data_IF_982081196463
#
_entry.id   IF_982081196463
#
_cell.length_a   1.000
_cell.length_b   1.000
_cell.length_c   1.000
_cell.angle_alpha   90.00
_cell.angle_beta   90.00
_cell.angle_gamma   90.00
#
_symmetry.space_group_name_H-M   'P 1'
#
loop_
_entity.id
_entity.type
_entity.pdbx_description
1 polymer ?
#
# COMPACT_ATOMS: atom_id res chain seq x y z
N UNK A 1 15.74 -20.80 -27.67
CA UNK A 1 15.36 -19.52 -26.73
C UNK A 1 14.78 -19.96 -25.70
N UNK A 2 14.65 -20.61 -24.68
CA UNK A 2 13.56 -21.07 -23.41
C UNK A 2 13.14 -19.50 -22.99
N UNK A 3 11.88 -19.42 -23.09
CA UNK A 3 11.24 -18.24 -22.99
C UNK A 3 10.68 -18.26 -20.99
N UNK A 4 11.25 -17.08 -20.86
CA UNK A 4 11.01 -17.03 -19.53
C UNK A 4 9.63 -17.10 -18.59
N UNK A 5 9.15 -18.14 -18.10
CA UNK A 5 7.57 -17.82 -17.92
C UNK A 5 6.99 -16.55 -17.00
N UNK A 6 5.78 -16.41 -18.11
CA UNK A 6 5.00 -14.86 -17.34
C UNK A 6 5.35 -14.76 -16.19
N UNK A 7 4.74 -15.53 -15.10
CA UNK A 7 4.48 -15.48 -13.62
C UNK A 7 6.14 -14.88 -13.28
N UNK A 8 7.18 -15.57 -13.64
CA UNK A 8 8.34 -15.38 -13.34
C UNK A 8 8.64 -13.81 -13.38
N UNK A 9 8.54 -13.29 -14.98
CA UNK A 9 8.48 -11.91 -15.55
C UNK A 9 7.74 -11.17 -14.78
N UNK A 10 6.25 -11.50 -13.88
CA UNK A 10 5.59 -10.30 -13.56
C UNK A 10 6.62 -10.27 -12.30
N UNK A 11 6.46 -11.45 -11.46
CA UNK A 11 7.00 -10.95 -10.28
C UNK A 11 8.22 -10.61 -10.24
N UNK A 12 9.68 -10.59 -11.28
CA UNK A 12 10.98 -9.80 -11.06
C UNK A 12 10.22 -8.12 -11.28
N UNK A 13 9.27 -7.88 -12.57
CA UNK A 13 9.43 -6.74 -12.33
C UNK A 13 8.49 -6.25 -11.22
N UNK A 14 7.38 -6.18 -10.76
CA UNK A 14 6.51 -6.35 -9.25
C UNK A 14 7.92 -5.99 -7.93
N UNK A 15 8.93 -7.09 -8.04
CA UNK A 15 9.45 -7.20 -7.25
C UNK A 15 10.34 -5.59 -7.09
N UNK A 16 11.21 -5.13 -8.40
CA UNK A 16 12.17 -4.36 -9.03
C UNK A 16 11.56 -2.93 -8.66
N UNK A 17 9.87 -2.92 -9.00
CA UNK A 17 9.35 -1.88 -8.52
C UNK A 17 8.61 -1.57 -7.29
N UNK A 18 8.81 -2.45 -6.13
CA UNK A 18 8.32 -2.06 -4.81
C UNK A 18 9.79 -2.03 -4.36
N UNK A 19 10.72 -2.29 -4.97
CA UNK A 19 12.65 -1.72 -4.33
C UNK A 19 12.62 -1.02 -4.56
N UNK A 20 12.03 0.08 -5.86
CA UNK A 20 12.30 1.50 -6.36
C UNK A 20 11.74 1.91 -5.42
N UNK A 21 10.59 1.98 -4.76
CA UNK A 21 9.46 2.62 -3.89
C UNK A 21 10.10 2.46 -3.01
N UNK A 22 10.85 1.49 -2.04
CA UNK A 22 11.00 1.44 -0.39
C UNK A 22 12.60 2.14 -0.54
N UNK A 23 13.39 2.07 -1.45
CA UNK A 23 14.38 3.15 -1.50
C UNK A 23 14.49 4.45 -1.66
N UNK A 24 13.59 5.15 -1.63
CA UNK A 24 12.83 6.68 -1.33
C UNK A 24 12.80 6.65 -0.05
N UNK A 25 13.64 7.59 0.21
CA UNK A 25 13.67 7.76 1.77
C UNK A 25 11.99 8.77 2.51
N UNK A 26 11.68 8.45 3.28
CA UNK A 26 10.47 9.03 3.74
C UNK A 26 10.81 9.29 5.29
N UNK A 27 11.37 9.87 6.31
CA UNK A 27 11.63 10.38 7.27
C UNK A 27 10.00 11.21 8.15
N UNK A 28 10.28 10.13 9.30
CA UNK A 28 9.00 10.65 10.40
C UNK A 28 9.73 10.62 12.28
N UNK A 29 9.73 11.81 12.35
CA UNK A 29 10.79 11.98 13.85
C UNK A 29 12.29 11.47 13.93
N UNK A 30 13.04 11.22 12.33
CA UNK A 30 14.08 10.95 12.28
C UNK A 30 14.52 10.04 11.99
N UNK A 31 13.24 8.96 11.88
CA UNK A 31 13.60 7.52 11.44
C UNK A 31 12.43 7.29 9.80
N UNK A 32 12.99 6.41 8.91
CA UNK A 32 12.58 6.07 7.70
C UNK A 32 11.93 5.47 8.08
N UNK A 33 10.27 5.50 7.45
CA UNK A 33 9.37 4.69 7.41
C UNK A 33 8.95 3.18 6.70
N UNK A 34 8.91 2.11 7.48
CA UNK A 34 8.76 0.78 6.71
C UNK A 34 8.18 0.58 5.24
N UNK A 35 8.46 -0.13 4.94
CA UNK A 35 7.17 -0.82 3.86
C UNK A 35 6.10 -0.81 4.15
N UNK A 36 6.09 -1.56 5.34
CA UNK A 36 4.66 -2.12 5.86
C UNK A 36 4.14 -0.84 6.50
N UNK A 37 4.63 0.29 6.95
CA UNK A 37 4.02 1.63 7.61
C UNK A 37 3.63 2.27 6.26
N UNK A 38 4.37 2.19 5.52
CA UNK A 38 4.31 3.49 4.33
C UNK A 38 2.69 2.95 3.95
N UNK A 39 2.46 1.18 3.66
CA UNK A 39 1.61 0.44 3.07
C UNK A 39 0.10 0.43 3.68
N UNK A 40 0.32 0.95 5.15
CA UNK A 40 -0.28 0.76 6.48
C UNK A 40 -1.45 2.51 6.23
N UNK A 41 -0.46 3.78 5.51
CA UNK A 41 -0.86 4.76 5.54
C UNK A 41 -2.07 4.43 4.35
N UNK A 42 -1.20 4.13 3.53
CA UNK A 42 -1.87 3.88 2.03
C UNK A 42 -3.45 3.44 1.82
N UNK A 43 -3.55 2.24 2.60
CA UNK A 43 -4.56 1.70 2.87
C UNK A 43 -5.70 2.11 3.51
N UNK A 44 -5.14 2.74 4.88
CA UNK A 44 -5.66 3.23 5.68
C UNK A 44 -6.89 4.54 4.82
N UNK A 45 -5.71 5.61 4.32
CA UNK A 45 -6.09 6.66 3.47
C UNK A 45 -7.17 6.49 2.50
N UNK A 46 -7.19 5.37 1.74
CA UNK A 46 -8.06 4.84 0.67
C UNK A 46 -9.09 4.49 0.95
N UNK A 47 -9.12 3.61 2.00
CA UNK A 47 -10.53 2.67 2.36
C UNK A 47 -11.21 3.58 3.32
N UNK A 48 -10.53 4.87 3.93
CA UNK A 48 -11.80 5.61 4.93
C UNK A 48 -12.24 6.50 4.15
N UNK A 49 -12.28 6.54 3.09
CA UNK A 49 -12.80 7.61 2.19
C UNK A 49 -14.10 7.20 2.15
N UNK A 50 -14.70 5.89 2.02
CA UNK A 50 -15.93 5.28 1.90
C UNK A 50 -16.55 4.24 2.83
N UNK A 51 -15.63 4.12 3.98
CA UNK A 51 -15.79 3.39 5.32
C UNK A 51 -15.18 3.51 6.53
N UNK A 52 -15.50 2.49 7.32
CA UNK A 52 -14.78 2.84 8.70
C UNK A 52 -13.34 1.73 8.14
N UNK A 53 -12.14 1.77 8.75
CA UNK A 53 -11.13 0.81 8.49
C UNK A 53 -10.93 0.83 10.17
N UNK A 54 -10.78 -0.81 10.45
CA UNK A 54 -10.25 -1.78 11.81
C UNK A 54 -9.13 -2.55 11.23
N UNK A 55 -8.70 -2.69 12.31
CA UNK A 55 -7.49 -3.81 12.21
C UNK A 55 -7.77 -4.90 11.58
N UNK A 56 -8.90 -5.87 11.52
CA UNK A 56 -9.30 -6.73 10.81
C UNK A 56 -9.12 -6.71 9.52
N UNK A 57 -9.24 -5.70 8.47
CA UNK A 57 -9.38 -5.04 7.52
C UNK A 57 -8.20 -5.15 7.20
N UNK A 58 -6.56 -4.65 8.26
CA UNK A 58 -5.57 -5.06 7.35
C UNK A 58 -4.46 -6.29 7.58
N UNK A 59 -5.52 -6.89 8.37
CA UNK A 59 -4.89 -8.44 8.43
C UNK A 59 -5.41 -9.52 7.80
N UNK A 60 -6.88 -8.88 6.33
CA UNK A 60 -7.01 -9.38 5.53
C UNK A 60 -6.40 -9.45 4.48
N UNK A 61 -6.27 -7.92 4.54
CA UNK A 61 -5.77 -7.11 3.05
C UNK A 61 -4.28 -7.67 2.84
N UNK A 62 -3.07 -7.48 4.13
CA UNK A 62 -1.98 -8.05 3.83
C UNK A 62 -1.93 -9.32 3.78
N UNK A 63 -2.77 -10.24 4.73
CA UNK A 63 -3.14 -12.03 5.13
C UNK A 63 -1.67 -12.20 5.91
N UNK A 64 -1.90 -11.22 7.58
CA UNK A 64 -1.19 -11.82 8.09
C UNK A 64 -1.38 -11.79 9.46
N UNK A 65 -0.69 -12.35 10.53
CA UNK A 65 -1.20 -12.42 11.57
C UNK A 65 -1.61 -11.52 12.43
N UNK A 66 -2.73 -11.40 13.40
CA UNK A 66 -3.65 -10.65 14.35
C UNK A 66 -2.13 -9.55 14.93
N UNK A 67 -0.97 -10.45 16.06
CA UNK A 67 0.25 -9.87 16.61
C UNK A 67 0.79 -9.25 16.01
N UNK A 68 1.36 -9.90 14.86
CA UNK A 68 2.06 -8.71 13.66
C UNK A 68 1.49 -7.46 13.63
N UNK A 69 0.09 -6.78 13.30
CA UNK A 69 -0.61 -6.09 12.54
C UNK A 69 -0.71 -4.96 14.34
N UNK A 70 -0.95 -6.34 15.01
CA UNK A 70 -0.87 -5.21 16.73
C UNK A 70 0.20 -4.38 16.77
N UNK A 71 1.45 -5.23 16.49
CA UNK A 71 2.33 -4.48 16.67
C UNK A 71 2.91 -3.17 16.05
N UNK A 72 2.71 -3.35 14.72
CA UNK A 72 2.67 -2.43 13.65
C UNK A 72 2.36 -0.97 14.41
N UNK A 73 0.84 -1.76 14.41
CA UNK A 73 -0.13 -0.25 14.94
C UNK A 73 0.17 0.55 16.19
N UNK A 74 0.75 -0.27 16.99
CA UNK A 74 1.43 0.10 18.09
C UNK A 74 2.00 0.65 18.29
N UNK A 75 3.18 0.99 17.41
CA UNK A 75 4.47 1.80 17.19
C UNK A 75 3.88 3.04 16.42
N UNK A 76 3.38 2.94 15.84
CA UNK A 76 2.41 3.64 14.31
C UNK A 76 1.57 4.76 15.25
N UNK A 77 0.98 4.82 16.16
CA UNK A 77 -0.11 5.35 17.42
C UNK A 77 0.78 6.12 18.00
N UNK A 78 2.35 5.21 18.69
CA UNK A 78 3.29 5.94 19.76
C UNK A 78 4.10 7.07 18.74
N UNK A 79 4.32 6.74 17.47
CA UNK A 79 4.80 7.91 16.47
C UNK A 79 3.72 8.83 15.92
N UNK A 80 2.84 8.79 16.63
CA UNK A 80 1.66 10.14 15.83
C UNK A 80 1.45 9.87 15.14
N UNK A 81 1.28 8.58 14.25
CA UNK A 81 0.37 8.64 12.78
C UNK A 81 -0.76 7.96 12.86
N UNK A 82 -1.29 6.90 14.03
CA UNK A 82 -2.62 7.01 13.79
C UNK A 82 -3.08 6.72 15.01
N UNK A 83 -4.60 7.13 15.26
CA UNK A 83 -5.26 7.23 16.02
C UNK A 83 -6.24 6.28 15.86
N UNK A 84 -6.98 5.31 17.28
CA UNK A 84 -7.80 4.59 17.55
C UNK A 84 -9.48 5.51 17.99
N UNK A 85 -10.57 5.33 17.41
CA UNK A 85 -11.82 6.08 17.67
C UNK A 85 -12.84 5.26 17.82
N UNK A 86 -14.03 5.67 18.53
CA UNK A 86 -14.80 4.81 18.71
C UNK A 86 -15.56 4.89 17.17
N UNK A 87 -16.19 3.48 16.72
CA UNK A 87 -16.89 3.61 15.00
C UNK A 87 -17.81 4.45 15.24
N UNK A 88 -18.25 5.07 14.59
CA UNK A 88 -19.53 5.64 14.23
C UNK A 88 -20.61 4.75 13.94
N UNK A 89 -20.74 3.55 13.81
CA UNK A 89 -22.03 2.22 13.64
C UNK A 89 -22.08 1.64 14.62
N UNK A 90 -20.88 1.36 15.50
CA UNK A 90 -20.88 0.68 16.98
C UNK A 90 -19.70 1.17 17.54
N UNK A 91 -19.32 1.77 18.61
CA UNK A 91 -18.72 2.43 19.78
C UNK A 91 -17.79 1.09 20.54
N UNK A 92 -18.13 0.02 20.28
CA UNK A 92 -17.59 -1.02 20.97
C UNK A 92 -16.17 -1.42 19.84
N UNK A 93 -16.46 -1.05 18.45
CA UNK A 93 -15.24 -0.88 17.75
C UNK A 93 -14.70 -0.28 17.68
N UNK A 94 -13.09 0.05 17.11
CA UNK A 94 -12.39 0.92 17.33
C UNK A 94 -11.70 0.95 15.63
N UNK A 95 -12.26 2.21 15.72
CA UNK A 95 -11.61 2.24 13.84
C UNK A 95 -10.52 2.94 14.01
N UNK A 96 -9.86 2.75 12.88
CA UNK A 96 -7.98 3.50 12.45
C UNK A 96 -8.37 4.82 11.96
N UNK A 97 -7.43 5.82 12.74
CA UNK A 97 -7.66 7.17 12.00
C UNK A 97 -6.03 7.46 11.59
N UNK A 98 -6.18 8.28 10.59
CA UNK A 98 -4.41 9.23 10.08
C UNK A 98 -4.35 10.29 11.16
N UNK A 99 -3.43 10.55 11.52
CA UNK A 99 -3.09 11.71 11.95
C UNK A 99 -2.72 12.45 10.29
N UNK A 100 -3.22 14.05 11.16
CA UNK A 100 -2.60 15.02 10.18
C UNK A 100 -1.21 15.01 9.62
N UNK A 101 -0.24 14.02 10.35
CA UNK A 101 1.35 14.25 10.38
C UNK A 101 0.73 13.13 9.43
N UNK A 102 0.33 12.00 9.60
CA UNK A 102 0.01 10.72 8.80
C UNK A 102 -0.30 11.22 7.13
N UNK A 103 -1.26 12.03 7.08
CA UNK A 103 -2.13 12.67 5.71
C UNK A 103 -1.34 13.41 4.85
N UNK A 104 -0.07 14.61 5.65
CA UNK A 104 0.85 14.80 5.39
C UNK A 104 1.86 13.62 4.12
N UNK A 105 2.50 12.67 5.12
CA UNK A 105 3.22 11.67 4.63
C UNK A 105 2.59 11.23 3.47
N UNK A 106 1.41 10.66 3.68
CA UNK A 106 0.60 10.08 2.21
C UNK A 106 0.28 10.88 1.01
N UNK A 107 0.60 11.51 1.43
CA UNK A 107 0.48 13.14 -0.38
C UNK A 107 1.92 13.24 -0.78
N UNK A 108 3.04 12.47 -0.04
CA UNK A 108 4.37 12.34 -0.57
C UNK A 108 4.74 11.05 -1.30
N UNK A 109 4.17 9.77 -0.05
CA UNK A 109 4.26 8.39 -1.11
C UNK A 109 3.05 8.66 -2.09
N UNK A 110 2.13 9.08 -2.08
CA UNK A 110 1.16 9.35 -3.88
C UNK A 110 2.21 10.11 -4.91
N UNK A 111 2.81 10.88 -4.44
CA UNK A 111 3.77 11.61 -5.53
C UNK A 111 4.86 10.43 -5.61
N UNK A 112 5.65 9.97 -5.19
CA UNK A 112 6.62 8.92 -5.57
C UNK A 112 6.27 7.82 -6.07
N UNK A 113 4.85 7.84 -5.64
CA UNK A 113 4.31 6.18 -6.69
C UNK A 113 4.13 7.00 -7.91
N UNK A 114 3.48 8.03 -8.44
CA UNK A 114 2.99 8.41 -9.66
C UNK A 114 4.47 8.75 -10.47
N UNK A 115 5.75 9.26 -9.55
CA UNK A 115 6.64 9.21 -10.37
C UNK A 115 7.45 7.82 -10.53
N UNK A 116 7.28 7.11 -9.86
CA UNK A 116 7.72 5.43 -10.31
C UNK A 116 6.98 4.82 -11.22
N UNK A 117 5.67 5.29 -11.03
CA UNK A 117 4.56 4.69 -12.36
C UNK A 117 5.18 5.17 -13.63
N UNK A 118 5.40 6.56 -13.91
CA UNK A 118 5.71 7.48 -14.77
C UNK A 118 6.61 6.86 -15.36
N UNK A 119 8.04 6.54 -14.41
CA UNK A 119 8.88 6.07 -14.99
C UNK A 119 9.08 4.28 -15.68
N UNK A 120 8.14 3.54 -14.99
CA UNK A 120 7.25 2.22 -15.16
C UNK A 120 7.25 2.01 -16.90
N UNK A 121 6.01 3.23 -17.07
CA UNK A 121 5.76 3.53 -18.72
C UNK A 121 6.26 4.03 -19.10
N UNK A 122 7.33 4.54 -19.24
CA UNK A 122 8.74 5.21 -19.90
C UNK A 122 8.46 4.53 -21.52
N UNK A 123 8.81 5.17 -22.31
CA UNK A 123 8.55 4.51 -23.55
C UNK A 123 7.32 3.74 -24.05
N UNK A 124 6.16 3.45 -23.34
CA UNK A 124 5.02 2.60 -23.50
C UNK A 124 4.16 3.59 -24.53
N UNK A 125 3.73 2.94 -25.65
CA UNK A 125 2.50 3.67 -25.54
C UNK A 125 1.20 3.73 -24.91
N UNK A 126 0.18 4.50 -25.05
CA UNK A 126 -1.08 4.20 -24.40
C UNK A 126 -1.74 3.11 -24.79
N UNK A 127 -1.48 2.29 -26.21
CA UNK A 127 -2.41 1.45 -26.71
C UNK A 127 -1.93 0.09 -25.90
N UNK A 128 -0.58 0.20 -25.80
CA UNK A 128 0.45 -1.11 -25.11
C UNK A 128 0.19 -1.26 -23.83
N UNK A 129 -0.05 0.31 -22.77
CA UNK A 129 -0.66 0.14 -21.40
C UNK A 129 -1.78 -0.18 -21.30
N UNK A 130 -3.15 -0.26 -22.23
CA UNK A 130 -4.09 -0.45 -22.25
C UNK A 130 -4.30 -1.87 -22.50
N UNK A 131 -3.59 -2.65 -23.22
CA UNK A 131 -3.54 -3.69 -23.57
C UNK A 131 -3.11 -4.41 -22.80
N UNK A 132 -1.67 -4.26 -22.30
CA UNK A 132 -1.43 -5.11 -21.16
C UNK A 132 -2.29 -4.97 -19.85
N UNK A 133 -2.65 -4.09 -19.42
CA UNK A 133 -3.58 -3.93 -18.62
C UNK A 133 -5.14 -4.80 -18.44
N UNK A 134 -5.74 -5.05 -19.71
CA UNK A 134 -6.86 -5.98 -20.20
C UNK A 134 -6.18 -7.13 -20.24
N UNK A 135 -4.75 -7.76 -20.32
CA UNK A 135 -4.10 -9.30 -20.19
C UNK A 135 -4.06 -9.26 -19.02
N UNK A 136 -3.58 -8.06 -18.19
CA UNK A 136 -3.49 -8.51 -16.17
C UNK A 136 -5.09 -8.39 -15.80
N UNK A 137 -5.98 -8.15 -15.96
CA UNK A 137 -7.17 -8.64 -15.60
C UNK A 137 -7.71 -9.43 -16.00
N UNK A 138 -7.37 -10.25 -16.95
CA UNK A 138 -7.69 -11.88 -17.29
C UNK A 138 -6.52 -12.54 -16.80
N UNK A 139 -5.54 -12.29 -16.45
CA UNK A 139 -4.68 -12.97 -15.10
C UNK A 139 -5.38 -13.26 -13.95
N UNK A 140 -5.22 -12.08 -13.58
CA UNK A 140 -6.18 -12.06 -12.37
C UNK A 140 -7.28 -12.99 -12.34
N UNK A 141 -8.08 -12.80 -13.20
CA UNK A 141 -9.53 -13.60 -13.05
C UNK A 141 -9.29 -15.11 -13.18
N UNK A 142 -8.02 -15.91 -14.00
CA UNK A 142 -7.31 -17.15 -13.91
C UNK A 142 -7.39 -17.44 -12.67
N UNK A 143 -6.77 -16.91 -11.76
CA UNK A 143 -6.17 -16.91 -9.95
C UNK A 143 -6.91 -17.12 -9.52
N UNK A 144 -7.67 -16.40 -9.51
CA UNK A 144 -9.30 -16.32 -8.06
C UNK A 144 -10.16 -17.43 -8.54
#
# INVERSE_FOLDING_TARGET
>A
MEQVPLGKQLKSVSNLFSRHLNQIPLYHEGENLTPMQRMIIVVVHEKSQTQDVFQRDLEKFFSIRRSTVTGVLQLMEKRGLLVREPSTQDGRLKRLCLTDQANALFAIIQQNLQEAEALLCQGLTKEEIAFFSTILAKMEQNIR
#
